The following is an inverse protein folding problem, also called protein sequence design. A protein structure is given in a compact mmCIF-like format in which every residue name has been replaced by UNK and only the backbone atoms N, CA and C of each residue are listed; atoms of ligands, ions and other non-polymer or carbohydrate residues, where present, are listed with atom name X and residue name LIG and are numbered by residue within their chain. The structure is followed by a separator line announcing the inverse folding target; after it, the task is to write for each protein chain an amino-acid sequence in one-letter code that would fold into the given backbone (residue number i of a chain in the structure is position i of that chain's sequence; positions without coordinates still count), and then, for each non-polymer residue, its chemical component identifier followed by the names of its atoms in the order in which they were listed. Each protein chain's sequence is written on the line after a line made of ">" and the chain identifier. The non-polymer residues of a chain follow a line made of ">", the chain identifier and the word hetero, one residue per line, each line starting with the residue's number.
data_IF_260478333243
#
_entry.id   IF_260478333243
#
_cell.length_a   1.000
_cell.length_b   1.000
_cell.length_c   1.000
_cell.angle_alpha   90.00
_cell.angle_beta   90.00
_cell.angle_gamma   90.00
#
_symmetry.space_group_name_H-M   'P 1'
#
loop_
_entity.id
_entity.type
_entity.pdbx_description
1 polymer ?
#
# COMPACT_ATOMS: atom_id res chain seq x y z
N UNK A 1 0.90 7.64 19.89
CA UNK A 1 0.56 8.85 18.96
C UNK A 1 -0.91 8.17 18.97
N UNK A 2 -2.19 9.32 18.80
CA UNK A 2 -3.61 8.89 19.14
C UNK A 2 -3.90 8.26 17.14
N UNK A 3 -4.76 7.21 17.41
CA UNK A 3 -5.67 7.19 17.23
C UNK A 3 -6.04 7.52 15.07
N UNK A 4 -6.63 9.21 16.24
CA UNK A 4 -6.66 10.26 14.60
C UNK A 4 -5.09 10.81 14.04
N UNK A 5 -4.05 10.98 14.85
CA UNK A 5 -2.60 11.41 14.33
C UNK A 5 -2.67 10.24 13.18
N UNK A 6 -2.74 8.77 13.75
CA UNK A 6 -2.06 7.38 13.09
C UNK A 6 -2.72 7.58 11.77
N UNK A 7 -4.38 7.88 11.76
CA UNK A 7 -5.22 7.68 10.38
C UNK A 7 -4.68 9.22 9.69
N UNK A 8 -4.24 10.29 9.90
CA UNK A 8 -3.94 11.15 10.05
C UNK A 8 -2.44 11.45 9.07
N UNK A 9 -2.01 10.68 9.66
CA UNK A 9 -0.31 10.17 8.72
C UNK A 9 -0.50 9.39 7.92
N UNK A 10 -1.16 8.35 7.81
CA UNK A 10 -1.61 6.73 6.94
C UNK A 10 -2.60 7.81 5.61
N UNK A 11 -3.23 9.02 5.65
CA UNK A 11 -4.06 9.68 4.64
C UNK A 11 -3.01 10.25 3.92
N UNK A 12 -2.18 10.85 4.39
CA UNK A 12 -0.95 12.04 4.11
C UNK A 12 -0.17 10.88 2.89
N UNK A 13 0.27 9.78 3.56
CA UNK A 13 1.07 8.98 3.04
C UNK A 13 0.89 8.77 1.56
N UNK A 14 -0.54 7.95 1.53
CA UNK A 14 -1.76 7.67 0.46
C UNK A 14 -1.76 8.46 -0.64
N UNK A 15 -2.03 9.57 0.33
CA UNK A 15 -2.54 10.56 -0.59
C UNK A 15 -1.45 11.08 -1.63
N UNK A 16 -0.04 11.78 -0.95
CA UNK A 16 1.23 11.74 -1.38
C UNK A 16 1.79 11.08 -2.51
N UNK A 17 1.91 9.22 -1.97
CA UNK A 17 2.60 8.51 -2.83
C UNK A 17 1.82 8.41 -3.89
N UNK A 18 0.41 8.10 -4.24
CA UNK A 18 -0.48 7.66 -5.23
C UNK A 18 -0.92 9.04 -5.88
N UNK A 19 -0.12 10.34 -5.93
CA UNK A 19 -0.75 11.65 -6.75
C UNK A 19 0.55 11.49 -7.38
N UNK A 20 1.84 11.16 -6.59
CA UNK A 20 3.58 11.14 -7.46
C UNK A 20 3.12 9.76 -8.40
N UNK A 21 2.59 9.11 -7.99
CA UNK A 21 2.71 7.70 -8.81
C UNK A 21 1.32 7.75 -10.30
N UNK A 22 0.28 8.64 -10.07
CA UNK A 22 -0.68 9.20 -10.69
C UNK A 22 0.04 10.02 -11.83
N UNK A 23 1.00 11.15 -11.60
CA UNK A 23 1.95 11.86 -12.37
C UNK A 23 2.33 10.66 -13.62
N UNK A 24 3.05 9.75 -13.27
CA UNK A 24 4.26 8.67 -14.21
C UNK A 24 3.32 8.84 -15.31
N UNK A 25 1.69 8.28 -15.45
CA UNK A 25 1.03 8.30 -16.19
C UNK A 25 0.79 9.39 -17.20
N UNK A 26 1.21 10.59 -17.10
CA UNK A 26 1.42 11.79 -17.60
C UNK A 26 2.48 12.03 -18.33
N UNK A 27 3.83 11.08 -18.49
CA UNK A 27 5.08 10.45 -18.94
C UNK A 27 4.84 10.26 -20.35
N UNK A 28 5.74 10.99 -21.37
CA UNK A 28 5.55 10.40 -22.72
C UNK A 28 5.72 8.69 -22.79
N UNK A 29 4.79 8.27 -24.06
CA UNK A 29 4.58 6.54 -23.99
C UNK A 29 6.01 6.14 -24.14
N UNK A 30 7.28 6.52 -24.98
CA UNK A 30 8.24 5.94 -25.68
C UNK A 30 8.89 5.82 -24.42
N UNK A 31 8.94 6.78 -23.05
CA UNK A 31 9.67 6.31 -22.12
C UNK A 31 8.93 5.66 -20.86
N UNK A 32 7.37 5.36 -20.76
CA UNK A 32 6.91 4.42 -19.91
C UNK A 32 7.39 3.35 -20.91
N UNK A 33 7.43 2.58 -22.31
CA UNK A 33 7.63 1.57 -22.62
C UNK A 33 9.19 1.02 -22.99
N UNK A 34 10.03 2.47 -22.34
CA UNK A 34 11.28 1.85 -22.34
C UNK A 34 11.90 1.10 -21.66
N UNK A 35 12.73 0.10 -22.10
CA UNK A 35 13.29 -1.29 -21.10
C UNK A 35 14.71 -0.22 -20.79
N UNK A 36 15.05 -0.08 -20.04
CA UNK A 36 16.32 0.53 -19.68
C UNK A 36 17.76 -0.70 -19.41
N UNK A 37 17.40 -2.09 -19.29
CA UNK A 37 17.81 -3.22 -18.78
C UNK A 37 16.85 -4.79 -18.88
N UNK A 38 17.81 -5.85 -18.40
CA UNK A 38 16.36 -6.45 -17.82
C UNK A 38 15.74 -6.63 -16.85
N UNK A 39 15.32 -5.13 -16.06
CA UNK A 39 14.36 -4.67 -15.48
C UNK A 39 13.14 -4.30 -15.68
N UNK A 40 12.05 -4.31 -15.43
CA UNK A 40 10.30 -3.97 -15.98
C UNK A 40 10.62 -2.55 -16.43
N UNK A 41 10.33 -2.31 -17.07
CA UNK A 41 9.91 -0.70 -17.44
C UNK A 41 8.85 0.13 -16.54
N UNK A 42 8.36 1.40 -17.13
CA UNK A 42 7.60 2.16 -16.01
C UNK A 42 6.61 1.47 -16.44
N UNK A 43 6.00 1.42 -17.66
CA UNK A 43 4.48 0.59 -17.27
C UNK A 43 4.08 -0.73 -17.00
N UNK A 44 5.25 -1.65 -16.92
CA UNK A 44 5.46 -2.96 -15.99
C UNK A 44 5.19 -2.30 -14.67
N UNK A 45 6.44 -1.52 -14.23
CA UNK A 45 6.32 -1.07 -12.52
C UNK A 45 4.88 -1.00 -12.16
N UNK A 46 4.15 0.00 -12.92
CA UNK A 46 3.08 0.60 -12.48
C UNK A 46 2.10 -0.49 -12.47
N UNK A 47 2.00 -1.41 -13.36
CA UNK A 47 1.10 -2.74 -13.29
C UNK A 47 1.81 -3.82 -11.79
N UNK A 48 2.40 -3.92 -12.09
CA UNK A 48 3.07 -4.48 -10.66
C UNK A 48 2.88 -3.69 -9.66
N UNK A 49 2.77 -2.83 -9.35
CA UNK A 49 1.55 -1.81 -8.30
C UNK A 49 0.48 -1.76 -7.81
N UNK A 50 -0.31 -1.90 -9.33
CA UNK A 50 -1.51 -2.41 -8.99
C UNK A 50 -1.66 -3.78 -9.13
N UNK A 51 -1.24 -4.73 -9.72
CA UNK A 51 -1.43 -6.02 -9.21
C UNK A 51 -1.20 -6.49 -8.10
N UNK A 52 -0.35 -6.22 -6.92
CA UNK A 52 0.16 -6.26 -5.72
C UNK A 52 -0.67 -5.20 -4.62
N UNK A 53 -1.07 -4.25 -4.85
CA UNK A 53 -2.35 -3.57 -4.01
C UNK A 53 -3.28 -4.28 -4.46
N UNK A 54 -3.87 -5.02 -5.56
CA UNK A 54 -5.45 -5.29 -5.36
C UNK A 54 -5.22 -6.90 -4.36
N UNK A 55 -4.05 -7.34 -4.31
CA UNK A 55 -3.95 -8.78 -3.30
C UNK A 55 -3.76 -7.92 -1.76
N UNK A 56 -3.53 -7.22 -1.37
CA UNK A 56 -3.13 -6.54 0.00
C UNK A 56 -4.50 -6.12 0.14
N UNK A 57 -5.25 -5.00 -0.86
CA UNK A 57 -6.63 -4.78 -0.65
C UNK A 57 -7.35 -5.35 0.12
N UNK A 58 -7.19 -6.63 -1.03
CA UNK A 58 -8.22 -7.83 -0.41
C UNK A 58 -8.18 -8.28 0.95
N UNK A 59 -7.14 -8.42 1.37
CA UNK A 59 -6.12 -8.68 2.97
C UNK A 59 -7.15 -7.71 3.75
N UNK A 60 -6.71 -6.25 3.42
CA UNK A 60 -7.08 -5.47 4.23
C UNK A 60 -8.55 -5.14 4.33
N UNK A 61 -9.27 -5.67 3.34
CA UNK A 61 -10.79 -5.31 3.21
C UNK A 61 -11.65 -6.56 4.16
N UNK A 62 -10.90 -7.97 4.06
CA UNK A 62 -11.12 -8.87 5.01
C UNK A 62 -10.92 -8.73 6.20
N UNK A 63 -9.82 -8.19 6.74
CA UNK A 63 -9.84 -7.89 7.81
C UNK A 63 -10.01 -6.62 8.51
N UNK A 64 -10.54 -5.70 8.25
CA UNK A 64 -11.67 -4.80 8.48
C UNK A 64 -12.49 -5.33 9.08
N UNK A 65 -13.64 -6.03 7.83
CA UNK A 65 -14.61 -6.81 8.24
C UNK A 65 -14.67 -7.58 9.38
N UNK A 66 -13.44 -7.80 10.12
CA UNK A 66 -13.38 -8.76 11.26
C UNK A 66 -13.24 -8.06 12.21
N UNK A 67 -12.23 -7.27 11.93
CA UNK A 67 -12.11 -5.85 13.04
C UNK A 67 -13.35 -4.92 13.55
N UNK A 68 -14.36 -4.67 12.01
CA UNK A 68 -15.63 -3.99 12.70
C UNK A 68 -16.11 -5.12 13.82
N UNK A 69 -16.39 -6.30 13.25
CA UNK A 69 -17.29 -7.17 13.95
C UNK A 69 -16.90 -7.32 15.54
N UNK A 70 -15.56 -7.41 15.48
CA UNK A 70 -14.85 -7.38 16.81
C UNK A 70 -15.07 -6.61 17.83
N UNK A 71 -14.98 -5.30 17.13
CA UNK A 71 -15.02 -3.47 17.85
C UNK A 71 -16.85 -3.82 18.69
N UNK A 72 -17.86 -4.49 17.23
CA UNK A 72 -18.74 -4.44 17.32
C UNK A 72 -19.43 -5.22 19.25
N UNK A 73 -18.56 -6.05 19.19
CA UNK A 73 -18.93 -7.30 20.52
C UNK A 73 -17.84 -6.91 21.61
N UNK A 74 -17.21 -5.98 21.41
CA UNK A 74 -16.06 -5.82 23.18
C UNK A 74 -15.64 -3.88 23.08
N UNK A 75 -15.41 -3.37 24.18
CA UNK A 75 -15.16 -2.21 24.08
C UNK A 75 -13.89 -2.27 23.94
N UNK A 76 -12.91 -1.44 23.34
CA UNK A 76 -11.98 -1.06 22.71
C UNK A 76 -11.03 0.39 23.36
N UNK A 77 -11.75 0.64 24.27
CA UNK A 77 -11.48 2.24 24.87
C UNK A 77 -10.33 2.06 25.42
N UNK A 78 -9.67 0.34 25.96
CA UNK A 78 -8.78 0.66 26.64
C UNK A 78 -7.44 0.71 25.29
N UNK A 79 -7.11 -0.49 24.34
CA UNK A 79 -7.01 -0.86 23.70
C UNK A 79 -6.28 0.34 22.64
N UNK A 80 -7.38 1.20 22.40
CA UNK A 80 -6.87 2.80 21.70
C UNK A 80 -6.12 3.49 22.38
N UNK A 81 -6.32 3.83 23.89
CA UNK A 81 -5.54 4.54 24.69
C UNK A 81 -4.03 3.94 24.24
N UNK A 82 -3.94 2.77 24.67
CA UNK A 82 -2.70 2.40 24.96
C UNK A 82 -2.10 2.11 23.72
N UNK A 83 -2.79 1.96 22.55
CA UNK A 83 -2.14 2.28 21.02
C UNK A 83 -0.82 2.54 20.65
N UNK A 84 0.41 1.87 20.18
CA UNK A 84 1.08 2.04 19.98
C UNK A 84 0.99 2.26 18.09
N UNK A 85 1.42 3.24 17.43
CA UNK A 85 1.76 3.06 15.76
C UNK A 85 3.56 2.82 15.84
N UNK A 86 3.73 1.33 15.74
CA UNK A 86 5.69 1.28 15.44
C UNK A 86 5.40 1.27 13.68
N UNK A 87 5.96 2.67 13.34
CA UNK A 87 5.99 2.40 12.16
C UNK A 87 7.72 2.46 11.76
N UNK A 88 8.59 1.85 12.42
CA UNK A 88 9.96 1.92 12.10
C UNK A 88 10.81 0.47 11.82
N UNK A 89 9.71 -0.53 12.08
CA UNK A 89 10.02 -1.88 10.92
C UNK A 89 8.84 -2.16 9.95
N UNK A 90 8.63 -0.64 9.70
CA UNK A 90 7.54 -0.58 8.03
C UNK A 90 8.33 0.25 7.63
N UNK A 91 9.25 1.02 7.74
CA UNK A 91 9.89 2.40 7.07
C UNK A 91 10.65 1.85 5.99
N UNK A 92 11.76 0.84 6.71
CA UNK A 92 12.21 -0.31 6.08
C UNK A 92 11.95 -0.50 4.63
N UNK A 93 9.87 -0.92 4.24
CA UNK A 93 9.80 -1.12 3.35
C UNK A 93 9.89 -0.86 2.10
N UNK A 94 10.08 0.34 2.42
CA UNK A 94 10.06 1.77 1.27
C UNK A 94 11.27 1.95 0.41
N UNK A 95 12.31 1.12 0.99
CA UNK A 95 13.70 1.17 0.61
C UNK A 95 13.94 0.19 -0.33
N UNK A 96 14.21 -0.07 -1.63
CA UNK A 96 14.25 -0.62 -2.91
C UNK A 96 15.78 -1.35 -2.42
N UNK A 97 15.35 -3.14 -2.98
CA UNK A 97 16.42 -3.88 -2.86
C UNK A 97 16.81 -4.38 -1.06
N UNK A 98 16.08 -3.60 -0.31
CA UNK A 98 16.36 -3.43 1.23
C UNK A 98 15.87 -5.12 1.52
N UNK A 99 15.23 -5.65 0.74
CA UNK A 99 15.29 -7.50 1.29
C UNK A 99 14.38 -8.04 -0.29
N UNK A 100 14.43 -9.62 -0.25
CA UNK A 100 13.71 -10.35 -1.12
C UNK A 100 12.63 -10.54 -1.29
N UNK A 101 11.85 -9.72 -1.41
CA UNK A 101 10.33 -10.44 -1.40
C UNK A 101 10.09 -11.22 -3.22
N UNK A 102 9.73 -11.98 -2.73
CA UNK A 102 9.47 -13.53 -3.24
C UNK A 102 8.05 -13.16 -4.06
N UNK A 103 7.89 -12.86 -4.95
CA UNK A 103 6.85 -12.37 -6.15
C UNK A 103 5.70 -13.64 -6.64
N UNK A 104 4.70 -13.88 -6.10
CA UNK A 104 4.33 -15.15 -6.61
C UNK A 104 3.19 -14.12 -8.11
N UNK A 105 3.06 -15.16 -8.76
CA UNK A 105 2.99 -15.37 -10.69
C UNK A 105 1.72 -14.37 -11.12
N UNK A 106 0.86 -14.28 -10.08
CA UNK A 106 -0.17 -13.01 -9.98
C UNK A 106 -0.17 -11.54 -9.64
N UNK A 107 1.34 -11.85 -9.61
CA UNK A 107 1.98 -9.93 -9.02
C UNK A 107 2.70 -9.61 -10.14
N UNK A 108 3.24 -10.62 -11.19
CA UNK A 108 4.00 -10.41 -11.98
C UNK A 108 3.65 -9.40 -13.02
N UNK A 109 3.70 -8.28 -13.65
CA UNK A 109 3.52 -7.29 -15.14
C UNK A 109 3.77 -7.99 -16.01
N UNK A 110 2.58 -8.04 -17.30
CA UNK A 110 2.71 -8.63 -18.31
C UNK A 110 2.99 -7.62 -19.55
N UNK A 111 2.71 -6.77 -19.32
CA UNK A 111 3.41 -5.09 -19.88
C UNK A 111 2.26 -5.58 -21.26
N UNK A 112 0.33 -6.17 -20.38
CA UNK A 112 -0.28 -5.97 -21.68
C UNK A 112 -1.15 -5.38 -21.58
N UNK A 113 -1.42 -4.92 -20.43
CA UNK A 113 -2.88 -4.34 -19.68
C UNK A 113 -2.82 -2.55 -20.31
N UNK A 114 -3.70 -2.55 -20.37
CA UNK A 114 -3.71 -1.02 -20.95
C UNK A 114 -3.68 0.22 -19.68
N UNK A 115 -2.70 1.27 -20.15
CA UNK A 115 -2.45 2.02 -18.87
C UNK A 115 -3.33 3.05 -18.41
N UNK A 116 -4.85 2.68 -18.94
CA UNK A 116 -5.60 3.87 -18.58
C UNK A 116 -6.66 3.02 -17.58
N UNK A 117 -6.66 1.20 -17.47
CA UNK A 117 -7.56 0.91 -16.64
C UNK A 117 -6.39 0.61 -15.88
N UNK A 118 -4.98 0.58 -15.60
CA UNK A 118 -4.07 0.47 -14.72
C UNK A 118 -3.95 2.06 -13.63
N UNK A 119 -4.13 2.64 -13.96
CA UNK A 119 -4.24 4.15 -13.86
C UNK A 119 -5.74 4.67 -12.73
N UNK A 120 -6.69 4.01 -13.94
CA UNK A 120 -8.31 3.53 -12.84
C UNK A 120 -8.23 2.93 -11.78
N UNK A 121 -7.69 1.60 -12.00
CA UNK A 121 -7.81 0.96 -10.81
C UNK A 121 -7.12 1.19 -9.94
N UNK A 122 -5.88 2.12 -10.25
CA UNK A 122 -4.73 2.44 -8.85
C UNK A 122 -5.53 3.76 -7.80
N UNK A 123 -6.15 4.46 -8.64
CA UNK A 123 -7.20 5.59 -8.18
C UNK A 123 -8.43 4.71 -7.18
N UNK A 124 -8.89 3.51 -7.92
CA UNK A 124 -10.22 3.10 -7.05
C UNK A 124 -8.85 2.55 -5.94
N UNK A 125 -8.40 2.11 -6.16
CA UNK A 125 -7.39 1.74 -4.77
C UNK A 125 -7.06 2.35 -3.51
N UNK A 126 -6.51 3.56 -4.05
CA UNK A 126 -6.63 4.60 -3.02
C UNK A 126 -8.25 4.84 -2.69
N UNK A 127 -9.07 5.20 -3.29
CA UNK A 127 -9.92 5.52 -2.93
C UNK A 127 -11.04 4.54 -1.71
N UNK A 128 -10.66 3.44 -2.52
CA UNK A 128 -11.26 2.31 -1.16
C UNK A 128 -10.04 2.06 -0.07
N UNK A 129 -8.71 2.56 0.40
CA UNK A 129 -8.15 2.59 0.95
C UNK A 129 -8.80 4.24 2.24
N UNK A 130 -9.06 4.97 1.67
CA UNK A 130 -9.54 5.98 2.04
C UNK A 130 -11.04 5.52 2.78
N UNK A 131 -11.56 5.07 1.97
CA UNK A 131 -13.00 4.86 2.76
C UNK A 131 -12.75 3.51 3.76
N UNK A 132 -11.83 2.81 3.98
CA UNK A 132 -11.54 1.84 4.94
C UNK A 132 -10.91 2.60 6.37
N UNK A 133 -9.98 3.70 6.23
CA UNK A 133 -9.88 4.81 7.06
C UNK A 133 -11.03 5.78 7.68
N UNK A 134 -11.45 5.90 7.01
CA UNK A 134 -13.32 6.33 7.21
C UNK A 134 -13.95 5.66 8.68
N UNK A 135 -14.04 4.05 7.65
CA UNK A 135 -15.20 3.37 8.41
C UNK A 135 -14.01 2.96 10.14
N UNK A 136 -13.11 2.96 9.86
CA UNK A 136 -12.50 2.61 11.17
C UNK A 136 -11.68 3.66 11.87
N UNK A 137 -12.78 4.77 11.73
CA UNK A 137 -12.00 6.53 12.62
C UNK A 137 -11.95 6.76 14.00
N UNK A 138 -12.69 5.31 14.69
CA UNK A 138 -13.04 5.62 16.20
C UNK A 138 -11.71 4.16 16.58
N UNK A 139 -10.94 3.39 15.81
CA UNK A 139 -9.68 3.00 16.48
C UNK A 139 -10.06 1.37 16.29
N UNK A 140 -11.08 1.02 15.84
CA UNK A 140 -11.74 -0.51 15.20
C UNK A 140 -10.32 -1.30 14.36
N UNK A 141 -9.65 -0.63 13.79
CA UNK A 141 -8.52 -1.47 12.99
C UNK A 141 -7.52 -2.07 13.97
N UNK A 142 -7.86 -1.72 15.22
CA UNK A 142 -7.01 -2.38 16.37
C UNK A 142 -7.17 -4.08 16.71
N UNK A 143 -8.19 -4.03 16.48
CA UNK A 143 -8.76 -4.98 16.85
C UNK A 143 -8.85 -6.57 15.99
N UNK A 144 -8.37 -6.84 14.50
CA UNK A 144 -7.86 -7.04 13.77
C UNK A 144 -6.00 -7.73 13.66
N UNK A 145 -5.45 -8.53 13.51
CA UNK A 145 -4.10 -8.26 12.91
C UNK A 145 -4.13 -9.47 12.20
N UNK A 146 -3.30 -9.64 10.96
CA UNK A 146 -3.66 -10.26 9.86
C UNK A 146 -1.47 -10.54 9.76
N UNK A 147 -1.32 -11.86 9.63
CA UNK A 147 0.09 -12.31 9.42
C UNK A 147 0.92 -11.31 8.34
N UNK A 148 2.16 -10.62 8.32
CA UNK A 148 2.88 -9.91 7.14
C UNK A 148 4.08 -10.89 7.27
N UNK A 149 4.17 -11.88 6.27
CA UNK A 149 5.23 -12.66 6.00
C UNK A 149 6.83 -12.04 5.29
N UNK A 150 6.77 -10.53 5.04
CA UNK A 150 7.51 -10.09 4.37
C UNK A 150 8.13 -9.36 5.21
N UNK A 151 9.52 -9.61 5.11
CA UNK A 151 11.06 -9.05 6.13
C UNK A 151 10.45 -9.33 7.69
N UNK A 152 10.09 -10.46 7.97
CA UNK A 152 9.47 -11.00 9.88
C UNK A 152 9.09 -9.89 10.33
N UNK A 153 8.18 -9.13 9.59
CA UNK A 153 6.82 -8.02 10.21
C UNK A 153 6.31 -8.43 11.28
N UNK A 154 5.86 -9.87 11.24
CA UNK A 154 5.38 -10.78 12.07
C UNK A 154 3.71 -10.36 11.99
N UNK A 155 2.89 -9.40 12.74
CA UNK A 155 1.78 -9.38 12.61
C UNK A 155 1.00 -7.95 12.49
N UNK A 156 0.32 -7.80 11.92
CA UNK A 156 0.20 -6.25 11.52
C UNK A 156 -1.28 -5.63 11.64
N UNK A 157 -1.93 -4.77 12.51
CA UNK A 157 -2.68 -4.65 12.45
C UNK A 157 -3.42 -3.82 11.26
N UNK A 158 -4.58 -3.37 11.04
CA UNK A 158 -5.12 -2.97 9.84
C UNK A 158 -4.45 -1.38 8.80
N UNK A 159 -4.43 -0.66 10.47
CA UNK A 159 -3.85 0.62 10.36
C UNK A 159 -2.34 0.54 9.33
N UNK A 160 -1.53 -0.80 10.22
CA UNK A 160 -0.34 -1.10 9.37
C UNK A 160 -0.20 -1.40 8.16
N UNK A 161 -1.09 -2.01 8.15
CA UNK A 161 -0.94 -2.89 6.49
C UNK A 161 -1.50 -2.20 5.63
N UNK A 162 -2.48 -0.85 6.10
CA UNK A 162 -3.10 0.24 5.18
C UNK A 162 -1.45 1.00 4.81
N UNK A 163 -0.90 1.20 5.93
CA UNK A 163 0.27 2.01 5.75
C UNK A 163 1.07 1.16 4.87
N UNK A 164 1.45 -0.38 5.34
CA UNK A 164 1.98 -0.70 4.24
C UNK A 164 2.21 -0.69 3.07
N UNK A 165 1.11 -0.90 2.49
CA UNK A 165 0.52 -0.66 0.99
C UNK A 165 0.76 0.59 0.49
N UNK A 166 1.07 1.85 1.43
CA UNK A 166 1.46 2.93 1.18
C UNK A 166 3.09 3.23 0.85
N UNK A 167 3.72 2.37 1.31
CA UNK A 167 5.21 2.39 1.59
C UNK A 167 5.65 1.63 0.28
N UNK A 168 4.92 0.10 -0.03
CA UNK A 168 5.28 -0.47 -1.18
C UNK A 168 4.92 0.56 -2.68
N UNK A 169 3.97 1.31 -2.55
CA UNK A 169 4.11 2.48 -3.84
C UNK A 169 4.90 3.04 -3.79
N UNK A 170 5.57 3.54 -2.82
CA UNK A 170 6.51 4.96 -2.25
C UNK A 170 7.80 3.95 -2.71
N UNK A 171 8.03 2.78 -2.61
CA UNK A 171 9.38 1.83 -3.24
C UNK A 171 9.62 1.65 -4.35
N UNK A 172 8.63 1.45 -4.99
CA UNK A 172 8.78 1.30 -6.61
C UNK A 172 8.41 2.82 -6.99
N UNK A 173 7.74 3.85 -6.71
CA UNK A 173 8.60 5.35 -6.81
C UNK A 173 9.66 5.61 -6.83
N UNK A 174 10.71 5.39 -6.00
CA UNK A 174 11.90 5.28 -5.89
C UNK A 174 13.17 4.54 -6.86
N UNK A 175 12.22 3.49 -7.15
CA UNK A 175 12.69 2.75 -8.66
C UNK A 175 12.15 2.88 -9.45
N UNK A 176 11.47 4.01 -9.60
CA UNK A 176 10.35 4.82 -11.19
C UNK A 176 12.11 5.86 -11.17
N UNK A 177 12.19 6.25 -10.52
CA UNK A 177 13.13 7.71 -10.51
C UNK A 177 14.45 7.67 -10.41
N UNK A 178 14.60 6.57 -9.56
CA UNK A 178 16.19 5.69 -10.13
C UNK A 178 16.74 5.45 -11.05
N UNK A 179 15.78 4.73 -11.79
CA UNK A 179 16.09 4.46 -13.03
C UNK A 179 15.24 5.47 -14.70
N UNK A 180 14.30 6.22 -14.19
CA UNK A 180 13.76 7.19 -15.39
C UNK A 180 13.87 7.87 -14.76
N UNK A 181 13.90 8.71 -13.66
CA UNK A 181 13.84 10.23 -13.57
C UNK A 181 14.15 11.17 -13.95
N UNK A 182 15.30 11.32 -15.14
CA UNK A 182 15.25 12.11 -15.95
C UNK A 182 14.74 13.42 -16.93
#
# INVERSE_FOLDING_TARGET
>A
MSIEITISKINRELISAFAVLDGWFDRDEALLRHRASIRWCPAEILEHVMLTNRYLLMLIEKGSAKALKLASEKDLTQEVKQYQFDSVALDAISEPDSFSWERPEHMEPTGTQSLAEVREELRNQLYRCLCLLEMLCQGQGIAYRITMSVNSLGKLDIYQYIYFLALHVKRHLRQLEKHYGR
#
